data_IF_730226789367
#
_entry.id   IF_730226789367
#
_cell.length_a   1.000
_cell.length_b   1.000
_cell.length_c   1.000
_cell.angle_alpha   90.00
_cell.angle_beta   90.00
_cell.angle_gamma   90.00
#
_symmetry.space_group_name_H-M   'P 1'
#
loop_
_entity.id
_entity.type
_entity.pdbx_description
1 polymer ?
#
# COMPACT_ATOMS: atom_id res chain seq x y z
N UNK A 1 48.61 -16.52 2.60
CA UNK A 1 48.64 -15.73 1.84
C UNK A 1 46.98 -16.02 1.52
N UNK A 2 45.93 -17.09 2.02
CA UNK A 2 44.85 -17.28 1.89
C UNK A 2 43.72 -16.63 2.51
N UNK A 3 44.05 -16.18 4.02
CA UNK A 3 43.11 -15.42 4.58
C UNK A 3 42.66 -14.08 3.93
N UNK A 4 43.54 -13.37 3.65
CA UNK A 4 42.52 -11.93 3.03
C UNK A 4 41.62 -12.33 1.88
N UNK A 5 41.89 -13.28 0.87
CA UNK A 5 40.95 -13.58 -0.16
C UNK A 5 39.88 -14.08 0.02
N UNK A 6 39.74 -14.94 1.25
CA UNK A 6 38.58 -15.49 1.76
C UNK A 6 38.06 -13.83 2.70
N UNK A 7 38.36 -13.15 3.25
CA UNK A 7 38.07 -12.38 3.70
C UNK A 7 37.11 -11.71 2.66
N UNK A 8 37.67 -11.19 1.75
CA UNK A 8 37.69 -10.17 0.17
C UNK A 8 36.52 -10.84 -0.16
N UNK A 9 36.72 -12.47 -0.38
CA UNK A 9 35.19 -12.97 -1.05
C UNK A 9 34.16 -12.85 -0.36
N UNK A 10 33.91 -12.52 1.10
CA UNK A 10 33.01 -12.71 2.26
C UNK A 10 32.57 -11.46 2.25
N UNK A 11 33.18 -9.88 2.05
CA UNK A 11 32.84 -8.84 2.19
C UNK A 11 31.86 -8.73 0.50
N UNK A 12 32.73 -9.14 -0.26
CA UNK A 12 31.99 -9.11 -1.69
C UNK A 12 30.69 -9.41 -1.96
N UNK A 13 30.26 -10.87 -1.06
CA UNK A 13 29.12 -11.17 -0.75
C UNK A 13 28.04 -10.57 -0.27
N UNK A 14 28.76 -9.84 1.03
CA UNK A 14 28.00 -9.07 1.67
C UNK A 14 27.23 -7.48 1.09
N UNK A 15 28.03 -6.87 0.49
CA UNK A 15 28.19 -6.00 -0.05
C UNK A 15 27.03 -6.18 -1.86
N UNK A 16 27.30 -7.02 -2.78
CA UNK A 16 26.17 -7.80 -3.53
C UNK A 16 24.90 -7.88 -2.72
N UNK A 17 24.55 -8.62 -1.80
CA UNK A 17 23.55 -8.87 -0.78
C UNK A 17 23.29 -7.42 -0.74
N UNK A 18 24.01 -6.65 -0.01
CA UNK A 18 23.38 -5.58 0.51
C UNK A 18 22.51 -4.37 -1.03
N UNK A 19 23.56 -4.39 -2.21
CA UNK A 19 22.80 -3.80 -3.67
C UNK A 19 21.59 -4.55 -3.74
N UNK A 20 21.72 -5.92 -3.88
CA UNK A 20 20.68 -6.52 -4.05
C UNK A 20 19.20 -5.95 -3.29
N UNK A 21 19.11 -5.76 -1.97
CA UNK A 21 18.22 -5.26 -1.06
C UNK A 21 17.99 -4.22 -1.21
N UNK A 22 18.95 -3.41 -1.02
CA UNK A 22 19.00 -1.67 -1.79
C UNK A 22 17.87 -1.60 -2.94
N UNK A 23 18.55 -2.27 -4.28
CA UNK A 23 17.27 -2.18 -4.94
C UNK A 23 15.99 -2.84 -5.28
N UNK A 24 16.05 -3.72 -4.23
CA UNK A 24 14.71 -4.26 -4.55
C UNK A 24 13.72 -3.11 -3.35
N UNK A 25 14.62 -2.55 -1.91
CA UNK A 25 13.65 -1.82 -1.58
C UNK A 25 13.72 -0.24 -2.27
N UNK A 26 14.33 0.24 -2.94
CA UNK A 26 14.34 1.05 -4.05
C UNK A 26 13.04 0.72 -5.09
N UNK A 27 13.06 -0.33 -5.97
CA UNK A 27 12.41 -0.56 -6.78
C UNK A 27 10.64 -0.94 -5.86
N UNK A 28 10.75 -1.32 -4.85
CA UNK A 28 9.84 -1.62 -3.73
C UNK A 28 9.43 0.44 -4.02
N UNK A 29 10.09 1.21 -3.31
CA UNK A 29 9.85 2.31 -3.06
C UNK A 29 9.47 3.22 -4.02
N UNK A 30 9.87 3.06 -5.68
CA UNK A 30 9.06 3.77 -6.90
C UNK A 30 7.75 2.98 -7.35
N UNK A 31 7.34 1.71 -6.83
CA UNK A 31 5.81 1.05 -7.08
C UNK A 31 5.31 1.36 -5.89
N UNK A 32 5.90 2.24 -4.80
CA UNK A 32 5.04 2.76 -3.75
C UNK A 32 4.80 4.11 -4.05
N UNK A 33 5.74 4.94 -4.55
CA UNK A 33 5.11 6.48 -5.14
C UNK A 33 3.78 6.53 -5.54
N UNK A 34 2.86 6.07 -5.17
CA UNK A 34 1.52 5.97 -5.87
C UNK A 34 1.44 7.39 -6.03
N UNK A 35 0.67 7.27 -7.71
CA UNK A 35 0.19 8.61 -8.53
C UNK A 35 -0.85 9.17 -7.64
N UNK A 36 -1.21 10.44 -7.19
CA UNK A 36 -1.89 10.78 -6.24
C UNK A 36 -1.88 10.21 -4.71
N UNK A 37 -0.86 10.05 -4.28
CA UNK A 37 -0.39 9.31 -2.99
C UNK A 37 -1.59 8.08 -2.41
N UNK A 38 -2.50 7.66 -3.16
CA UNK A 38 -3.38 7.03 -2.84
C UNK A 38 -3.23 5.20 -4.16
N UNK A 39 -2.79 6.09 -5.32
CA UNK A 39 -2.40 4.75 -6.31
C UNK A 39 -1.08 3.92 -6.32
N UNK A 40 -1.42 2.94 -5.44
CA UNK A 40 -0.02 2.41 -5.38
C UNK A 40 -0.68 0.83 -5.86
N UNK A 41 1.02 0.26 -6.56
CA UNK A 41 0.61 -1.23 -7.25
C UNK A 41 -0.36 -1.59 -6.38
N UNK A 42 -0.75 -2.40 -5.27
CA UNK A 42 -1.62 -3.25 -5.14
C UNK A 42 -3.44 -2.67 -4.89
N UNK A 43 -3.30 -1.32 -4.29
CA UNK A 43 -4.52 -0.40 -4.68
C UNK A 43 -5.12 -0.37 -5.78
N UNK A 44 -4.05 -0.62 -7.33
CA UNK A 44 -4.34 -0.68 -8.49
C UNK A 44 -4.96 -2.38 -9.07
N UNK A 45 -4.21 -3.56 -8.61
CA UNK A 45 -4.65 -4.58 -8.75
C UNK A 45 -5.76 -5.03 -8.36
N UNK A 46 -6.14 -4.04 -7.20
CA UNK A 46 -7.44 -4.59 -5.98
C UNK A 46 -8.56 -3.56 -7.26
N UNK A 47 -8.39 -2.20 -8.02
CA UNK A 47 -9.32 -1.59 -8.82
C UNK A 47 -9.24 -2.80 -9.79
N UNK A 48 -8.68 -2.89 -10.51
CA UNK A 48 -8.41 -3.87 -11.86
C UNK A 48 -9.28 -4.86 -11.71
N UNK A 49 -9.30 -5.54 -10.55
CA UNK A 49 -10.23 -6.42 -10.11
C UNK A 49 -11.62 -6.88 -10.14
N UNK A 50 -12.14 -5.13 -9.69
CA UNK A 50 -13.39 -4.53 -9.01
C UNK A 50 -13.92 -4.20 -10.82
N UNK A 51 -13.30 -4.00 -11.64
CA UNK A 51 -13.17 -3.41 -13.28
C UNK A 51 -13.68 -4.34 -13.89
N UNK A 52 -12.79 -5.60 -13.88
CA UNK A 52 -13.12 -6.88 -14.31
C UNK A 52 -14.36 -7.77 -13.38
N UNK A 53 -14.38 -7.71 -12.67
CA UNK A 53 -15.98 -7.76 -12.14
C UNK A 53 -17.29 -7.29 -12.38
N UNK A 54 -17.32 -5.93 -13.04
CA UNK A 54 -18.09 -5.27 -13.37
C UNK A 54 -18.59 -4.48 -12.52
N UNK A 55 -18.00 -4.09 -11.28
CA UNK A 55 -18.73 -3.57 -9.88
C UNK A 55 -18.14 -1.84 -10.72
N UNK A 56 -17.11 -1.70 -11.19
CA UNK A 56 -16.36 -0.33 -11.61
C UNK A 56 -16.47 -0.17 -12.93
N UNK A 57 -17.41 0.66 -13.64
CA UNK A 57 -17.28 0.61 -15.41
C UNK A 57 -15.83 1.65 -15.39
N UNK A 58 -16.06 2.61 -15.10
CA UNK A 58 -15.19 4.06 -14.76
C UNK A 58 -15.06 4.41 -14.10
N UNK A 59 -13.81 4.96 -13.66
CA UNK A 59 -13.52 6.27 -12.62
C UNK A 59 -12.92 7.47 -13.44
N UNK A 60 -13.92 8.72 -12.53
CA UNK A 60 -13.58 10.06 -12.95
C UNK A 60 -12.36 10.48 -11.85
N UNK A 61 -12.41 11.97 -12.24
CA UNK A 61 -11.49 12.55 -11.24
C UNK A 61 -11.36 12.84 -9.74
N UNK A 62 -11.18 12.92 -8.83
CA UNK A 62 -11.18 13.11 -7.28
C UNK A 62 -12.19 14.45 -6.82
N UNK A 63 -12.95 13.98 -6.61
CA UNK A 63 -14.44 14.89 -5.59
C UNK A 63 -13.93 15.39 -4.60
N UNK A 64 -12.94 15.07 -3.77
CA UNK A 64 -12.23 15.41 -2.41
C UNK A 64 -11.21 14.54 -1.69
N UNK A 65 -10.72 15.48 -1.41
CA UNK A 65 -8.82 14.89 -0.78
C UNK A 65 -9.20 15.08 0.77
N UNK A 66 -9.04 13.64 1.56
CA UNK A 66 -9.02 13.68 2.81
C UNK A 66 -7.29 13.55 3.74
N UNK A 67 -7.85 13.83 4.83
CA UNK A 67 -6.51 13.30 5.22
C UNK A 67 -6.66 11.99 5.34
N UNK A 68 -7.11 11.04 5.21
CA UNK A 68 -7.15 9.59 5.35
C UNK A 68 -6.95 8.45 4.12
N UNK A 69 -8.05 9.85 3.11
CA UNK A 69 -8.31 8.94 2.03
C UNK A 69 -9.05 9.82 1.03
N UNK A 70 -9.00 9.38 -0.58
CA UNK A 70 -9.06 10.49 -1.55
C UNK A 70 -10.52 9.84 -1.99
N UNK A 71 -11.80 10.59 -2.05
CA UNK A 71 -12.77 10.08 -2.86
C UNK A 71 -12.69 10.53 -4.10
N UNK A 72 -12.95 9.53 -5.08
CA UNK A 72 -13.34 9.75 -6.54
C UNK A 72 -14.79 9.26 -6.91
N UNK A 73 -15.22 9.79 -7.94
CA UNK A 73 -16.62 9.42 -8.86
C UNK A 73 -15.92 8.56 -9.81
N UNK A 74 -17.26 7.93 -9.86
CA UNK A 74 -17.16 6.23 -10.80
C UNK A 74 -18.64 6.21 -11.08
N UNK A 75 -18.68 5.11 -12.12
CA UNK A 75 -19.65 4.62 -12.37
C UNK A 75 -19.75 2.79 -12.63
N UNK A 76 -20.70 2.04 -12.15
CA UNK A 76 -21.07 1.16 -12.52
C UNK A 76 -21.41 0.78 -14.01
N UNK A 77 -21.34 -0.79 -14.00
CA UNK A 77 -21.46 -1.24 -15.77
C UNK A 77 -23.02 -0.82 -15.92
N UNK A 78 -24.13 -0.68 -14.77
CA UNK A 78 -25.32 -0.24 -15.31
C UNK A 78 -25.75 1.14 -15.45
N UNK A 79 -24.72 2.14 -15.12
CA UNK A 79 -24.38 3.88 -14.99
C UNK A 79 -25.23 4.53 -13.84
N UNK A 80 -25.02 3.65 -12.88
CA UNK A 80 -25.23 4.26 -11.57
C UNK A 80 -24.02 4.13 -11.00
N UNK A 81 -24.16 5.76 -10.49
CA UNK A 81 -23.19 6.49 -9.83
C UNK A 81 -22.65 6.22 -9.14
N UNK A 82 -21.35 5.65 -8.53
CA UNK A 82 -20.31 5.46 -7.61
C UNK A 82 -19.70 6.16 -6.89
N UNK A 83 -19.63 6.64 -5.31
CA UNK A 83 -18.15 6.77 -5.00
C UNK A 83 -17.64 5.85 -3.95
N UNK A 84 -16.24 5.95 -4.33
CA UNK A 84 -14.90 5.41 -4.69
C UNK A 84 -13.97 5.85 -4.15
N UNK A 85 -14.03 5.41 -2.42
CA UNK A 85 -13.08 5.95 -1.66
C UNK A 85 -11.89 5.21 -1.53
N UNK A 86 -10.86 5.51 -1.62
CA UNK A 86 -9.02 5.04 -1.76
C UNK A 86 -8.74 5.74 -0.04
N UNK A 87 -8.16 4.67 -0.12
CA UNK A 87 -7.24 4.89 1.65
C UNK A 87 -5.95 5.25 1.37
N UNK A 88 -5.47 6.18 2.07
CA UNK A 88 -3.68 6.19 1.91
C UNK A 88 -3.36 5.19 2.48
N UNK A 89 -2.10 4.28 1.86
CA UNK A 89 -1.56 3.36 2.92
C UNK A 89 -0.15 3.28 3.10
N UNK A 90 0.49 4.34 2.95
CA UNK A 90 1.68 4.82 3.27
C UNK A 90 2.04 6.03 4.67
N UNK A 91 0.93 6.89 4.51
CA UNK A 91 1.04 7.84 5.54
C UNK A 91 1.38 7.28 6.87
N UNK A 92 2.23 7.66 7.38
CA UNK A 92 3.04 7.10 8.79
C UNK A 92 2.28 8.09 9.88
N UNK A 93 1.83 9.28 9.69
CA UNK A 93 0.51 10.30 10.38
C UNK A 93 -1.20 9.52 10.49
N UNK A 94 -1.25 9.02 9.65
CA UNK A 94 -3.00 8.11 9.56
C UNK A 94 -2.39 7.10 10.08
N UNK A 95 -0.92 6.16 10.18
CA UNK A 95 -1.25 4.80 11.01
C UNK A 95 -1.02 5.27 12.68
N UNK A 96 -0.54 6.32 12.95
CA UNK A 96 -0.57 7.05 14.17
C UNK A 96 -2.02 7.61 14.41
N UNK A 97 -2.91 7.81 13.37
CA UNK A 97 -4.25 8.48 14.20
C UNK A 97 -4.89 6.79 14.35
N UNK A 98 -4.59 6.10 13.07
CA UNK A 98 -5.95 5.03 13.20
C UNK A 98 -5.67 4.00 14.95
N UNK A 99 -4.52 4.26 15.10
CA UNK A 99 -4.25 3.34 16.61
C UNK A 99 -4.61 3.60 17.82
N UNK A 100 -5.05 5.09 17.66
CA UNK A 100 -5.77 5.69 18.78
C UNK A 100 -7.31 5.22 18.84
N UNK A 101 -8.10 4.31 17.90
CA UNK A 101 -8.92 3.93 17.67
C UNK A 101 -8.92 2.06 17.80
N UNK A 102 -7.58 1.51 17.47
CA UNK A 102 -7.02 0.10 17.43
C UNK A 102 -7.02 -0.22 18.67
N UNK A 103 -6.57 -0.03 19.37
CA UNK A 103 -6.26 -0.18 20.98
C UNK A 103 -6.83 0.06 21.92
N UNK A 104 -7.08 -1.30 22.61
CA UNK A 104 -8.22 -1.85 23.53
C UNK A 104 -9.08 -2.27 22.25
N UNK A 105 -9.48 -2.33 21.18
CA UNK A 105 -10.77 -2.92 20.54
C UNK A 105 -10.29 -4.48 20.17
N UNK A 106 -11.32 -5.35 20.82
CA UNK A 106 -11.32 -6.42 20.61
C UNK A 106 -11.19 -7.24 19.78
N UNK A 107 -11.93 -6.91 18.19
CA UNK A 107 -11.58 -7.23 17.07
C UNK A 107 -10.40 -6.94 16.16
N UNK A 108 -8.84 -6.28 16.93
CA UNK A 108 -8.17 -6.10 16.46
C UNK A 108 -6.93 -6.53 17.22
N UNK A 109 -7.42 -8.01 17.93
CA UNK A 109 -6.30 -8.39 19.20
C UNK A 109 -5.32 -9.23 18.52
N UNK A 110 -6.03 -9.98 17.27
CA UNK A 110 -5.13 -10.51 16.22
C UNK A 110 -4.57 -10.40 14.72
N UNK A 111 -4.69 -9.13 14.60
CA UNK A 111 -4.13 -8.31 13.68
C UNK A 111 -2.36 -8.31 13.81
N UNK A 112 -1.78 -8.55 12.50
CA UNK A 112 -0.43 -7.80 12.41
C UNK A 112 -0.14 -6.53 12.58
N UNK A 113 0.34 -5.70 12.49
CA UNK A 113 0.77 -4.26 12.93
C UNK A 113 1.42 -3.68 11.69
N UNK A 114 1.26 -4.93 10.51
CA UNK A 114 1.43 -4.40 9.37
C UNK A 114 0.03 -3.23 9.02
N UNK A 115 0.88 -2.26 8.70
CA UNK A 115 -0.14 -1.05 8.26
C UNK A 115 -1.50 -1.82 7.26
N UNK A 116 -1.27 -2.52 6.04
CA UNK A 116 -2.32 -2.20 5.30
C UNK A 116 -2.92 -3.91 6.05
N UNK A 117 -2.55 -4.45 7.15
CA UNK A 117 -3.55 -5.54 7.46
C UNK A 117 -4.96 -4.59 8.41
N UNK A 118 -4.01 -3.57 8.96
CA UNK A 118 -5.14 -2.20 9.52
C UNK A 118 -5.78 -1.40 8.65
N UNK A 119 -5.55 -0.72 7.53
CA UNK A 119 -6.34 -0.44 6.45
C UNK A 119 -7.42 -0.93 6.28
N UNK A 120 -7.15 -2.30 5.81
CA UNK A 120 -8.01 -3.36 5.11
C UNK A 120 -9.23 -3.60 5.85
N UNK A 121 -8.85 -4.21 7.44
CA UNK A 121 -10.04 -3.90 8.33
C UNK A 121 -10.85 -2.95 8.76
N UNK A 122 -10.07 -1.80 8.69
CA UNK A 122 -10.73 -0.43 8.83
C UNK A 122 -11.69 0.07 7.18
N UNK A 123 -11.13 -0.60 6.24
CA UNK A 123 -12.05 -0.57 4.84
C UNK A 123 -13.18 -1.58 5.05
N UNK A 124 -13.04 -2.66 6.20
CA UNK A 124 -14.19 -3.77 6.09
C UNK A 124 -15.55 -3.32 7.36
N UNK A 125 -14.84 -1.71 8.25
CA UNK A 125 -16.09 -1.64 8.80
C UNK A 125 -17.10 -0.95 8.35
#
# INVERSE_FOLDING_TARGET
>A
MDDLSRIEARLRRKEERYEVEQRMLEKRSEEYEALEEVFDKPTLITLYGLIRRGIIAEIFGAVKAGKESKLYWGKAKGGEELAIKIFLTISAEFRKGMMKYIDGDPRFRYVKKDSRALISLWASK
#
